data_IF_107132782324
#
_entry.id   IF_107132782324
#
_cell.length_a   1.000
_cell.length_b   1.000
_cell.length_c   1.000
_cell.angle_alpha   90.00
_cell.angle_beta   90.00
_cell.angle_gamma   90.00
#
_symmetry.space_group_name_H-M   'P 1'
#
loop_
_entity.id
_entity.type
_entity.pdbx_description
1 polymer ?
#
# COMPACT_ATOMS: atom_id res chain seq x y z
N UNK A 1 -6.16 23.41 -9.74
CA UNK A 1 -6.85 22.69 -9.02
C UNK A 1 -6.40 21.34 -8.20
N UNK A 2 -5.99 21.22 -6.84
CA UNK A 2 -5.36 20.50 -5.78
C UNK A 2 -6.14 19.05 -5.68
N UNK A 3 -5.74 18.08 -6.09
CA UNK A 3 -6.23 16.78 -5.55
C UNK A 3 -5.30 16.20 -4.62
N UNK A 4 -5.64 15.49 -3.29
CA UNK A 4 -5.16 15.14 -2.36
C UNK A 4 -5.79 13.71 -2.23
N UNK A 5 -5.35 12.65 -1.73
CA UNK A 5 -5.73 11.66 -1.17
C UNK A 5 -5.02 10.59 -0.01
N UNK A 6 -6.14 10.65 0.76
CA UNK A 6 -5.98 9.49 2.26
C UNK A 6 -5.88 8.34 1.75
N UNK A 7 -4.94 7.35 2.15
CA UNK A 7 -5.48 5.91 2.12
C UNK A 7 -5.69 5.09 3.47
N UNK A 8 -6.51 4.53 3.85
CA UNK A 8 -6.53 4.09 4.88
C UNK A 8 -7.48 2.56 5.44
N UNK A 9 -6.88 1.62 5.91
CA UNK A 9 -7.78 0.35 6.53
C UNK A 9 -8.58 0.70 7.68
N UNK A 10 -9.94 0.46 7.61
CA UNK A 10 -10.86 0.37 8.68
C UNK A 10 -9.81 -0.80 9.97
N UNK A 11 -10.21 -0.41 11.34
CA UNK A 11 -9.51 -0.69 12.45
C UNK A 11 -10.81 -2.00 12.50
N UNK A 12 -10.72 -2.62 13.40
CA UNK A 12 -11.28 -4.09 13.94
C UNK A 12 -12.91 -3.40 14.31
N UNK A 13 -12.84 -2.48 14.99
CA UNK A 13 -13.95 -2.12 15.54
C UNK A 13 -14.83 -1.06 14.68
N UNK A 14 -14.37 -1.25 13.59
CA UNK A 14 -15.71 -0.34 12.33
C UNK A 14 -15.02 0.94 12.17
N UNK A 15 -15.92 1.49 11.74
CA UNK A 15 -16.24 3.21 11.60
C UNK A 15 -17.23 3.54 12.62
N UNK A 16 -16.98 4.00 14.07
CA UNK A 16 -18.30 4.32 14.55
C UNK A 16 -18.74 5.79 14.15
N UNK A 17 -19.97 5.93 14.20
CA UNK A 17 -20.91 6.97 13.77
C UNK A 17 -20.69 8.11 14.29
N UNK A 18 -19.70 8.25 15.57
CA UNK A 18 -19.71 9.31 16.07
C UNK A 18 -17.99 9.77 15.38
N UNK A 19 -17.66 8.84 14.73
CA UNK A 19 -16.71 9.51 14.18
C UNK A 19 -16.48 9.87 12.85
N UNK A 20 -17.72 9.40 11.87
CA UNK A 20 -18.32 9.65 11.05
C UNK A 20 -18.84 11.31 10.79
N UNK A 21 -19.83 11.69 12.35
CA UNK A 21 -20.44 12.87 12.46
C UNK A 21 -18.98 13.64 12.75
N UNK A 22 -17.57 13.54 13.44
CA UNK A 22 -16.91 14.51 13.41
C UNK A 22 -15.88 14.59 12.09
N UNK A 23 -15.94 13.63 11.51
CA UNK A 23 -15.44 13.70 10.08
C UNK A 23 -16.20 15.06 9.25
N UNK A 24 -18.01 14.72 9.28
CA UNK A 24 -18.81 15.72 8.59
C UNK A 24 -17.89 16.95 9.30
N UNK A 25 -17.99 17.49 10.18
CA UNK A 25 -17.72 18.82 11.01
C UNK A 25 -15.70 18.98 10.52
N UNK A 26 -15.27 18.30 10.41
CA UNK A 26 -13.34 18.74 9.97
C UNK A 26 -13.72 18.73 8.43
N UNK A 27 -14.80 18.06 7.83
CA UNK A 27 -14.81 18.55 6.31
C UNK A 27 -15.30 19.88 6.24
N UNK A 28 -16.23 20.21 7.03
CA UNK A 28 -17.22 21.31 6.92
C UNK A 28 -16.60 22.88 6.88
N UNK A 29 -15.09 22.63 7.61
CA UNK A 29 -14.13 23.72 7.87
C UNK A 29 -13.49 24.32 6.47
N UNK A 30 -13.74 23.33 5.29
CA UNK A 30 -12.99 23.76 3.93
C UNK A 30 -13.75 23.43 2.75
N UNK A 31 -13.05 24.69 2.16
CA UNK A 31 -14.42 24.88 1.18
C UNK A 31 -13.70 23.52 -0.06
N UNK A 32 -12.97 22.67 0.12
CA UNK A 32 -12.34 21.97 -0.43
C UNK A 32 -13.47 20.56 -0.69
N UNK A 33 -14.02 19.92 -1.86
CA UNK A 33 -15.29 18.53 -1.70
C UNK A 33 -14.44 17.57 -0.95
N UNK A 34 -15.01 16.85 -0.02
CA UNK A 34 -14.26 15.99 0.51
C UNK A 34 -15.30 14.49 0.40
N UNK A 35 -14.62 13.23 -0.60
CA UNK A 35 -15.69 12.32 -1.09
C UNK A 35 -14.96 11.04 0.19
N UNK A 36 -15.65 10.53 0.22
CA UNK A 36 -15.08 8.90 0.81
C UNK A 36 -15.33 7.81 0.41
N UNK A 37 -14.38 7.08 -0.07
CA UNK A 37 -14.61 5.93 -1.24
C UNK A 37 -14.10 4.49 -0.55
N UNK A 38 -15.16 3.35 -0.12
CA UNK A 38 -14.72 2.16 0.07
C UNK A 38 -14.59 1.40 -0.95
N UNK A 39 -12.77 1.28 -1.44
CA UNK A 39 -12.54 0.46 -2.30
C UNK A 39 -12.85 -1.00 -2.55
N UNK A 40 -12.97 -1.79 -1.43
CA UNK A 40 -13.37 -2.79 -1.05
C UNK A 40 -14.56 -3.11 -1.58
N UNK A 41 -15.57 -2.27 -1.70
CA UNK A 41 -16.98 -2.20 -1.53
C UNK A 41 -17.44 -1.47 -3.26
N UNK A 42 -16.36 -0.99 -3.50
CA UNK A 42 -16.44 0.15 -4.75
C UNK A 42 -17.71 1.20 -4.51
N UNK A 43 -17.88 1.04 -3.12
CA UNK A 43 -18.93 2.31 -2.83
C UNK A 43 -18.38 3.52 -2.52
N UNK A 44 -19.20 4.77 -2.97
CA UNK A 44 -18.72 6.30 -2.78
C UNK A 44 -19.61 6.78 -1.93
N UNK A 45 -19.41 8.35 -1.36
CA UNK A 45 -20.40 8.92 -0.16
C UNK A 45 -19.63 10.11 -0.13
N UNK A 46 -20.36 11.23 -0.18
CA UNK A 46 -19.80 12.13 0.55
C UNK A 46 -19.90 12.48 1.48
N UNK A 47 -18.52 13.21 1.95
CA UNK A 47 -18.65 13.24 3.70
C UNK A 47 -19.65 14.22 4.46
N UNK A 48 -19.94 15.02 3.79
CA UNK A 48 -21.49 15.93 4.18
C UNK A 48 -22.49 15.37 4.25
N UNK A 49 -22.98 14.05 3.95
CA UNK A 49 -23.59 13.17 3.99
C UNK A 49 -23.41 11.95 4.83
N UNK A 50 -23.64 12.26 6.37
CA UNK A 50 -23.33 10.64 6.92
C UNK A 50 -24.16 9.80 6.77
N UNK A 51 -25.41 9.83 6.80
CA UNK A 51 -26.15 8.83 6.69
C UNK A 51 -25.78 7.93 5.44
N UNK A 52 -25.53 8.75 3.65
CA UNK A 52 -24.87 7.55 3.08
C UNK A 52 -23.58 6.98 3.32
N UNK A 53 -22.39 7.49 4.46
CA UNK A 53 -21.07 7.32 4.55
C UNK A 53 -20.99 5.95 5.86
N UNK A 54 -22.47 6.03 6.43
CA UNK A 54 -23.19 4.54 6.77
C UNK A 54 -23.51 3.69 5.95
N UNK A 55 -23.68 3.78 4.86
CA UNK A 55 -24.13 2.64 3.85
C UNK A 55 -22.89 2.47 2.92
N UNK A 56 -21.95 2.80 3.47
CA UNK A 56 -20.29 2.71 2.68
C UNK A 56 -20.26 0.96 3.31
N UNK A 57 -20.65 0.75 4.32
CA UNK A 57 -20.85 -0.64 4.64
C UNK A 57 -19.54 -1.34 5.36
N UNK A 58 -18.94 -0.19 5.92
CA UNK A 58 -17.44 -0.40 6.35
C UNK A 58 -17.38 -1.39 7.65
N UNK A 59 -16.85 -2.71 6.69
CA UNK A 59 -15.97 -4.05 7.52
C UNK A 59 -15.16 -3.82 7.75
N UNK A 60 -14.74 -4.47 9.21
CA UNK A 60 -13.37 -4.41 9.68
C UNK A 60 -12.16 -4.66 8.67
N UNK A 61 -10.94 -4.16 8.51
CA UNK A 61 -10.28 -4.40 7.75
C UNK A 61 -10.23 -3.96 6.43
N UNK A 62 -11.16 -3.19 6.04
CA UNK A 62 -11.65 -2.83 4.53
C UNK A 62 -10.60 -1.77 3.95
N UNK A 63 -10.66 -1.71 2.46
CA UNK A 63 -9.89 -0.24 2.12
C UNK A 63 -10.61 0.61 1.89
N UNK A 64 -10.61 1.61 2.39
CA UNK A 64 -11.11 2.94 2.02
C UNK A 64 -10.21 4.06 1.78
N UNK A 65 -10.52 5.07 1.09
CA UNK A 65 -10.03 5.99 0.07
C UNK A 65 -10.87 7.84 0.62
N UNK A 66 -10.12 8.80 1.34
CA UNK A 66 -10.88 9.87 1.17
C UNK A 66 -9.81 11.37 0.37
N UNK A 67 -10.50 11.02 -0.67
CA UNK A 67 -10.79 12.21 -2.23
C UNK A 67 -10.65 13.20 -1.81
N UNK A 68 -9.88 14.34 -1.87
CA UNK A 68 -10.30 15.65 -1.40
C UNK A 68 -9.76 16.50 -2.95
N UNK A 69 -9.82 17.64 -2.82
CA UNK A 69 -10.16 18.34 -4.34
C UNK A 69 -10.70 19.67 -4.18
N UNK A 70 -10.06 20.72 -3.88
CA UNK A 70 -9.95 22.17 -3.74
C UNK A 70 -8.94 23.14 -3.70
N UNK A 71 -9.09 24.15 -3.47
CA UNK A 71 -7.71 25.06 -3.12
C UNK A 71 -7.29 24.91 -2.23
N UNK A 72 -7.86 24.43 -1.09
CA UNK A 72 -7.26 24.00 0.40
C UNK A 72 -7.34 22.41 0.77
N UNK A 73 -6.97 22.00 -0.26
CA UNK A 73 -7.25 20.50 -0.24
C UNK A 73 -6.10 20.13 0.64
N UNK A 74 -4.48 20.39 0.32
CA UNK A 74 -3.52 20.45 0.80
C UNK A 74 -3.65 20.47 2.81
N UNK A 75 -4.21 21.31 3.04
CA UNK A 75 -4.53 21.59 4.61
C UNK A 75 -5.60 20.83 4.75
N UNK A 76 -6.94 20.62 4.61
CA UNK A 76 -7.61 19.80 4.54
C UNK A 76 -7.18 18.10 4.91
N UNK A 77 -6.60 18.19 3.52
CA UNK A 77 -5.41 16.33 4.07
C UNK A 77 -4.58 16.52 5.24
N UNK A 78 -3.85 17.46 5.49
CA UNK A 78 -3.09 16.93 6.63
C UNK A 78 -3.92 16.84 8.01
N UNK A 79 -5.05 17.69 8.53
CA UNK A 79 -6.32 17.83 9.53
C UNK A 79 -6.83 16.31 9.15
N UNK A 80 -7.59 15.99 8.07
CA UNK A 80 -7.95 14.58 8.11
C UNK A 80 -7.34 13.27 8.32
N UNK A 81 -5.78 13.61 7.77
CA UNK A 81 -5.29 12.55 7.87
C UNK A 81 -4.57 12.25 9.67
N UNK A 82 -4.32 13.50 9.97
CA UNK A 82 -4.10 13.59 11.82
C UNK A 82 -5.46 13.21 12.30
N UNK A 83 -6.57 13.26 12.60
CA UNK A 83 -8.12 12.26 12.98
C UNK A 83 -7.97 11.00 11.90
N UNK A 84 -7.41 10.18 10.92
CA UNK A 84 -8.21 9.21 10.80
C UNK A 84 -6.64 8.36 11.27
N UNK A 85 -5.13 8.81 11.41
CA UNK A 85 -4.67 8.35 12.10
C UNK A 85 -4.69 7.73 13.54
N UNK A 86 -5.62 8.54 14.37
CA UNK A 86 -6.19 7.88 15.23
C UNK A 86 -6.59 6.37 15.58
N UNK A 87 -7.86 6.79 14.77
CA UNK A 87 -9.00 5.82 14.94
C UNK A 87 -9.00 4.39 13.45
N UNK A 88 -8.23 4.97 12.64
CA UNK A 88 -7.84 3.78 11.75
C UNK A 88 -6.41 3.71 10.77
N UNK A 89 -6.38 2.64 10.09
CA UNK A 89 -4.73 2.52 10.18
C UNK A 89 -4.35 3.44 8.69
N UNK A 90 -3.26 4.14 9.05
CA UNK A 90 -3.05 4.92 7.71
C UNK A 90 -2.01 3.83 6.44
N UNK A 91 -2.25 3.73 5.41
CA UNK A 91 -1.62 3.25 4.40
C UNK A 91 -0.36 3.84 3.83
N UNK A 92 -0.06 5.03 4.09
CA UNK A 92 0.70 6.10 4.09
C UNK A 92 0.33 7.80 4.67
N UNK A 93 1.97 7.75 4.87
CA UNK A 93 1.47 9.50 5.93
C UNK A 93 1.22 9.52 7.37
N UNK A 94 0.75 8.13 7.96
CA UNK A 94 0.57 8.03 9.32
C UNK A 94 1.82 8.41 9.80
N UNK A 95 1.97 8.97 11.49
CA UNK A 95 2.90 8.42 12.47
C UNK A 95 3.09 7.33 12.90
N UNK A 96 1.84 6.10 13.04
CA UNK A 96 1.67 4.93 12.88
C UNK A 96 2.15 4.17 12.05
N UNK A 97 3.79 3.67 11.98
CA UNK A 97 3.64 2.63 11.32
C UNK A 97 3.66 1.29 11.81
N UNK A 98 1.96 0.75 11.54
CA UNK A 98 2.08 -0.71 12.18
C UNK A 98 2.37 -1.68 11.17
N UNK A 99 2.81 -2.88 11.07
CA UNK A 99 3.01 -3.60 10.73
C UNK A 99 1.80 -4.38 9.56
N UNK A 100 1.40 -4.09 9.06
CA UNK A 100 0.28 -4.49 8.25
C UNK A 100 0.26 -6.01 7.90
N UNK A 101 -0.63 -6.49 8.71
CA UNK A 101 -1.41 -8.04 9.04
C UNK A 101 -2.55 -7.97 8.39
N UNK A 102 -2.64 -8.78 7.18
CA UNK A 102 -3.63 -9.11 6.38
C UNK A 102 -4.02 -10.31 6.77
N UNK A 103 -4.57 -10.56 7.76
CA UNK A 103 -5.48 -11.64 8.50
C UNK A 103 -7.33 -10.97 8.17
N UNK A 104 -7.04 -11.38 6.67
CA UNK A 104 -9.10 -11.28 6.39
C UNK A 104 -8.57 -12.97 5.29
N UNK A 105 -9.71 -13.82 6.17
CA UNK A 105 -9.72 -15.05 5.30
C UNK A 105 -9.91 -15.37 3.73
N UNK A 106 -10.41 -13.91 3.08
CA UNK A 106 -10.09 -13.83 1.61
C UNK A 106 -8.50 -13.62 0.77
N UNK A 107 -7.34 -13.51 1.94
CA UNK A 107 -6.13 -14.04 1.89
C UNK A 107 -5.41 -15.41 2.32
N UNK A 108 -6.46 -16.18 2.97
CA UNK A 108 -5.76 -17.59 2.63
C UNK A 108 -5.64 -18.07 1.41
N UNK A 109 -4.04 -17.67 1.04
CA UNK A 109 -3.48 -17.89 0.02
C UNK A 109 -3.05 -19.44 0.07
N UNK A 110 -3.30 -20.08 -0.84
CA UNK A 110 -3.38 -21.63 -1.00
C UNK A 110 -1.33 -22.06 -0.95
N UNK A 111 -1.04 -20.55 -0.90
CA UNK A 111 0.76 -21.31 -0.63
C UNK A 111 1.22 -19.93 0.53
N UNK A 112 2.52 -20.68 1.40
CA UNK A 112 2.78 -19.37 2.10
C UNK A 112 3.09 -17.94 1.14
N UNK A 113 2.67 -16.90 2.13
CA UNK A 113 2.68 -15.59 1.39
C UNK A 113 3.34 -14.62 2.92
N UNK A 114 4.67 -14.91 2.98
CA UNK A 114 5.70 -13.81 3.89
C UNK A 114 5.46 -12.12 3.01
N UNK A 115 4.87 -11.06 3.98
CA UNK A 115 4.80 -9.83 4.03
C UNK A 115 5.87 -9.33 4.39
N UNK A 116 7.01 -8.78 3.52
CA UNK A 116 8.12 -8.14 3.70
C UNK A 116 7.48 -6.11 4.06
N UNK A 117 7.82 -5.34 4.96
CA UNK A 117 7.90 -4.20 5.01
C UNK A 117 9.28 -3.51 5.09
N UNK A 118 9.97 -2.83 4.16
CA UNK A 118 10.96 -2.11 4.38
C UNK A 118 10.98 -0.75 4.89
N UNK A 119 11.45 -0.56 6.01
CA UNK A 119 11.37 0.93 6.29
C UNK A 119 12.05 1.94 5.29
N UNK A 120 11.10 3.11 5.26
CA UNK A 120 11.40 4.00 4.37
C UNK A 120 12.39 4.95 4.83
N UNK A 121 13.49 4.23 5.57
CA UNK A 121 14.52 5.42 5.95
C UNK A 121 16.15 5.13 5.21
N UNK A 122 16.03 4.08 4.66
CA UNK A 122 16.98 3.90 3.46
C UNK A 122 17.01 5.50 2.23
N UNK A 123 16.46 6.28 2.26
CA UNK A 123 16.44 7.36 1.12
C UNK A 123 16.96 8.66 1.83
N UNK A 124 17.96 9.37 1.51
CA UNK A 124 17.96 10.87 2.08
C UNK A 124 17.04 11.71 1.48
N UNK A 125 16.86 12.84 3.04
CA UNK A 125 15.74 13.24 3.08
C UNK A 125 15.50 14.29 2.34
N UNK A 126 15.98 14.33 0.83
CA UNK A 126 15.23 15.03 -0.27
C UNK A 126 14.10 14.70 -1.09
N UNK A 127 13.18 15.51 -0.74
CA UNK A 127 12.06 15.71 -1.92
C UNK A 127 12.47 15.21 -3.85
N UNK A 128 12.96 13.95 -3.65
CA UNK A 128 12.98 13.72 -5.04
C UNK A 128 12.09 12.25 -5.19
N UNK A 129 11.55 12.59 -6.55
CA UNK A 129 10.61 11.96 -7.02
C UNK A 129 11.37 10.32 -6.72
N UNK A 130 10.66 9.59 -6.27
CA UNK A 130 11.44 8.03 -5.91
C UNK A 130 11.48 7.00 -7.26
N UNK A 131 12.76 7.11 -7.74
CA UNK A 131 13.11 6.38 -9.27
C UNK A 131 12.68 4.86 -8.89
N UNK A 132 11.71 4.77 -9.62
CA UNK A 132 11.18 3.24 -9.40
C UNK A 132 12.29 1.98 -9.37
N UNK A 133 13.51 2.32 -10.34
CA UNK A 133 14.25 1.50 -10.78
C UNK A 133 15.37 1.45 -9.39
N UNK A 134 15.35 2.29 -8.91
CA UNK A 134 16.14 2.05 -7.71
C UNK A 134 15.14 1.36 -6.47
N UNK A 135 13.69 1.80 -6.64
CA UNK A 135 13.16 0.76 -5.14
C UNK A 135 12.99 -0.95 -5.87
N UNK A 136 12.93 -0.90 -7.22
CA UNK A 136 12.47 -2.31 -7.23
C UNK A 136 14.50 -2.71 -7.03
N UNK A 137 15.64 -2.37 -7.32
CA UNK A 137 17.27 -3.09 -7.11
C UNK A 137 16.93 -3.20 -5.66
N UNK A 138 16.84 -1.80 -4.85
CA UNK A 138 16.64 -2.46 -3.31
C UNK A 138 15.83 -3.33 -2.65
N UNK A 139 14.29 -3.24 -3.60
CA UNK A 139 13.30 -5.09 -3.95
C UNK A 139 13.99 -5.99 -3.67
N UNK A 140 15.04 -6.91 -5.08
CA UNK A 140 16.12 -7.56 -5.16
C UNK A 140 17.00 -7.69 -4.54
N UNK A 141 17.65 -6.83 -3.82
CA UNK A 141 18.64 -7.27 -2.87
C UNK A 141 17.71 -7.72 -1.83
N UNK A 142 16.76 -7.31 -1.05
CA UNK A 142 16.44 -7.78 0.22
C UNK A 142 15.64 -9.36 -0.15
N UNK A 143 15.02 -9.74 -1.20
CA UNK A 143 14.54 -10.92 -1.89
C UNK A 143 15.88 -11.90 -1.41
N UNK A 144 17.02 -11.24 -2.29
CA UNK A 144 18.28 -12.10 -2.40
C UNK A 144 19.02 -12.26 -1.05
N UNK A 145 18.93 -11.72 -0.15
CA UNK A 145 19.30 -11.59 1.39
C UNK A 145 19.08 -12.71 1.82
N UNK A 146 17.57 -13.04 1.65
CA UNK A 146 16.42 -13.78 2.79
C UNK A 146 16.57 -15.10 2.21
N UNK A 147 16.54 -15.39 0.73
CA UNK A 147 17.00 -16.88 -0.19
C UNK A 147 17.99 -17.41 0.44
N UNK A 148 18.98 -16.27 0.46
CA UNK A 148 20.21 -16.67 1.08
C UNK A 148 20.56 -17.05 2.97
N UNK A 149 19.61 -16.45 3.21
CA UNK A 149 19.43 -16.63 4.68
C UNK A 149 18.92 -17.91 4.75
N UNK A 150 17.63 -18.63 3.90
CA UNK A 150 17.06 -19.80 4.07
C UNK A 150 17.29 -20.55 3.65
N UNK A 151 18.08 -20.92 2.59
CA UNK A 151 19.03 -21.85 2.23
C UNK A 151 20.20 -21.98 3.52
N UNK A 152 20.44 -21.19 4.28
CA UNK A 152 21.72 -21.89 4.99
C UNK A 152 21.51 -22.55 6.51
N UNK A 153 20.07 -22.61 6.41
CA UNK A 153 19.60 -23.26 7.51
C UNK A 153 19.11 -24.66 7.05
N UNK A 154 19.14 -25.16 6.28
CA UNK A 154 18.88 -26.21 5.49
C UNK A 154 20.11 -26.40 4.75
N UNK A 155 21.27 -26.44 5.19
CA UNK A 155 22.68 -27.31 4.70
C UNK A 155 23.40 -28.03 5.88
N UNK A 156 22.45 -29.36 6.14
CA UNK A 156 23.37 -30.37 6.27
C UNK A 156 22.27 -31.89 5.86
N UNK A 157 22.61 -31.65 4.55
CA UNK A 157 22.57 -33.27 4.21
C UNK A 157 23.19 -33.52 2.82
N UNK A 158 24.50 -33.97 2.07
CA UNK A 158 24.09 -35.13 1.20
C UNK A 158 24.60 -33.89 0.02
N UNK A 159 26.21 -34.03 -0.51
CA UNK A 159 26.65 -34.03 -1.41
C UNK A 159 26.12 -34.69 -2.55
N UNK A 160 25.92 -34.33 -3.97
CA UNK A 160 26.79 -34.93 -5.31
C UNK A 160 26.45 -34.18 -6.79
N UNK A 161 27.69 -34.20 -7.26
CA UNK A 161 27.89 -33.40 -8.57
C UNK A 161 26.71 -33.81 -9.81
N UNK A 162 26.50 -33.29 -10.64
CA UNK A 162 26.41 -33.39 -12.08
C UNK A 162 26.18 -31.89 -13.19
N UNK A 163 27.37 -31.54 -13.65
CA UNK A 163 27.13 -30.29 -14.40
C UNK A 163 26.78 -31.04 -15.90
N UNK A 164 25.87 -30.01 -16.26
CA UNK A 164 26.05 -29.58 -17.91
C UNK A 164 24.92 -29.02 -17.93
N UNK A 165 24.96 -27.76 -18.17
CA UNK A 165 23.69 -26.69 -19.13
C UNK A 165 24.61 -25.31 -19.31
N UNK A 166 25.50 -25.00 -20.01
CA UNK A 166 25.94 -24.05 -20.26
C UNK A 166 25.74 -22.44 -21.11
N UNK A 167 24.99 -21.69 -20.81
CA UNK A 167 25.17 -20.35 -20.73
C UNK A 167 23.69 -19.48 -20.99
N UNK A 168 23.56 -18.98 -19.65
CA UNK A 168 22.70 -17.95 -18.79
C UNK A 168 22.95 -17.87 -16.52
N UNK A 169 23.74 -19.16 -16.30
CA UNK A 169 23.74 -19.15 -14.98
C UNK A 169 24.53 -18.62 -14.05
N UNK A 170 25.20 -17.54 -14.50
CA UNK A 170 26.44 -16.76 -13.92
C UNK A 170 25.76 -15.04 -13.30
N UNK A 171 24.51 -14.95 -13.59
CA UNK A 171 24.00 -13.80 -13.11
C UNK A 171 23.60 -13.53 -11.73
N UNK A 172 24.18 -12.64 -10.61
CA UNK A 172 23.64 -12.74 -9.59
C UNK A 172 22.34 -12.85 -9.09
N UNK A 173 21.92 -13.72 -8.68
CA UNK A 173 20.28 -14.25 -7.97
C UNK A 173 19.03 -12.54 -8.18
N UNK A 174 20.08 -11.66 -7.44
CA UNK A 174 19.56 -10.05 -7.82
C UNK A 174 19.36 -9.38 -9.27
N UNK A 175 20.69 -9.76 -9.96
CA UNK A 175 20.35 -8.91 -11.05
C UNK A 175 19.38 -9.67 -11.64
N UNK A 176 19.50 -11.03 -11.68
CA UNK A 176 18.49 -12.14 -12.52
C UNK A 176 16.84 -11.41 -12.48
N UNK A 177 16.57 -11.46 -10.86
CA UNK A 177 15.48 -10.63 -10.48
C UNK A 177 14.85 -9.37 -10.91
N UNK A 178 16.05 -8.82 -10.73
CA UNK A 178 16.07 -7.09 -11.40
C UNK A 178 15.70 -7.40 -12.63
N UNK A 179 16.19 -7.62 -12.99
CA UNK A 179 15.40 -7.66 -14.57
C UNK A 179 14.19 -7.87 -15.03
N UNK A 180 13.71 -9.56 -14.22
CA UNK A 180 12.50 -9.69 -14.42
C UNK A 180 12.06 -8.68 -13.86
N UNK A 181 11.78 -8.05 -12.51
CA UNK A 181 10.96 -6.54 -12.21
C UNK A 181 11.29 -5.27 -13.11
N UNK A 182 11.47 -5.30 -13.78
CA UNK A 182 12.31 -4.23 -14.61
C UNK A 182 10.95 -4.48 -16.24
N UNK A 183 11.10 -5.98 -16.35
CA UNK A 183 10.38 -6.42 -17.90
C UNK A 183 8.79 -6.17 -17.44
N UNK A 184 8.83 -6.55 -16.07
CA UNK A 184 7.63 -6.46 -15.78
C UNK A 184 6.95 -5.51 -15.48
N UNK A 185 7.71 -4.42 -15.33
CA UNK A 185 7.64 -2.95 -14.98
C UNK A 185 7.03 -2.07 -16.23
N UNK A 186 7.49 -2.59 -17.24
CA UNK A 186 7.28 -1.81 -18.71
C UNK A 186 6.26 -2.79 -19.33
N UNK A 187 5.20 -3.22 -18.74
CA UNK A 187 4.19 -3.72 -18.91
C UNK A 187 2.71 -3.53 -18.05
N UNK A 188 3.01 -3.40 -16.61
CA UNK A 188 2.27 -3.29 -15.30
C UNK A 188 3.13 -2.46 -14.86
N UNK A 189 2.68 -1.56 -14.11
CA UNK A 189 2.99 -0.99 -12.79
C UNK A 189 3.20 -1.81 -11.77
N UNK A 190 4.57 -2.31 -11.30
CA UNK A 190 5.20 -3.16 -10.45
C UNK A 190 6.01 -2.54 -9.41
N UNK A 191 6.59 -1.61 -9.36
CA UNK A 191 6.62 -0.22 -8.35
C UNK A 191 5.48 0.64 -8.42
N UNK A 192 5.06 1.37 -7.54
CA UNK A 192 4.52 2.81 -7.48
C UNK A 192 5.21 3.60 -6.16
N UNK A 193 5.46 4.83 -6.36
CA UNK A 193 5.68 5.57 -5.39
C UNK A 193 4.55 5.93 -4.18
N UNK A 194 4.02 7.34 -3.97
CA UNK A 194 3.19 6.98 -3.04
C UNK A 194 1.99 6.88 -2.68
N UNK A 195 1.62 5.57 -3.04
CA UNK A 195 0.26 4.96 -3.46
C UNK A 195 0.14 3.50 -2.96
N UNK A 196 -0.78 2.95 -3.24
CA UNK A 196 -1.23 1.59 -3.55
C UNK A 196 -1.35 1.36 -5.30
N UNK A 197 -0.81 0.25 -5.66
CA UNK A 197 -1.18 -0.67 -7.13
C UNK A 197 -2.73 -1.00 -6.78
N UNK A 198 -3.65 -0.62 -7.07
CA UNK A 198 -4.61 -1.67 -7.91
C UNK A 198 -4.60 -1.55 -9.30
N UNK A 199 -4.16 -3.04 -9.52
CA UNK A 199 -3.86 -3.48 -11.00
C UNK A 199 -5.89 -3.37 -11.51
N UNK A 200 -6.13 -2.61 -12.32
CA UNK A 200 -7.06 -2.33 -12.90
C UNK A 200 -8.36 -2.78 -12.42
N UNK A 201 -8.75 -1.70 -11.27
CA UNK A 201 -9.92 -1.24 -11.39
C UNK A 201 -10.68 -0.48 -12.42
N UNK A 202 -10.53 -0.54 -13.73
CA UNK A 202 -11.12 -0.33 -14.87
C UNK A 202 -13.01 -0.13 -14.03
N UNK A 203 -13.15 0.79 -13.36
CA UNK A 203 -14.63 1.11 -13.09
C UNK A 203 -14.96 1.52 -14.53
N UNK A 204 -15.44 1.17 -15.74
CA UNK A 204 -15.70 2.19 -16.59
C UNK A 204 -17.03 3.19 -15.98
N UNK A 205 -17.25 4.47 -16.65
CA UNK A 205 -17.62 5.77 -15.98
C UNK A 205 -19.50 5.25 -16.04
#
# INVERSE_FOLDING_TARGET
MIVRRITFLIGEKGLPAWALNRLKVLAGYFRSMVVMRNVSQCKWADVTQPMRMMTLGTRPSELCQILIEGADAELAAIVLTDFIDEHCLLVQGGQRHVPFSAVAPAFALPFFCQWDSVPFSFLPETEVTLDKRVLLSVMADCVAAKQAAISNDGANDSADNSADEAADADQPLNTALLKQLLAREAVSSTCMGNGIALPHVMSRW
#
